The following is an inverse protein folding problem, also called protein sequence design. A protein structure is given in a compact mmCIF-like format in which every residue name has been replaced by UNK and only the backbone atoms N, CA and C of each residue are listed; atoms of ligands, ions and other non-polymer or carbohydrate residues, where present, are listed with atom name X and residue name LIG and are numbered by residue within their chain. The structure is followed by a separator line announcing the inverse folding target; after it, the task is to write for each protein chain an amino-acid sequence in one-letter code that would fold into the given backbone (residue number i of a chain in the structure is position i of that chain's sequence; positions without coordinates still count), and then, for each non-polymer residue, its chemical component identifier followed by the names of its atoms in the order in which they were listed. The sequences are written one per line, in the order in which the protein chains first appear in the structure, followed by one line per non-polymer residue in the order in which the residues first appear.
data_IF_333002422438
#
_entry.id   IF_333002422438
#
_cell.length_a   1.000
_cell.length_b   1.000
_cell.length_c   1.000
_cell.angle_alpha   90.00
_cell.angle_beta   90.00
_cell.angle_gamma   90.00
#
_symmetry.space_group_name_H-M   'P 1'
#
loop_
_entity.id
_entity.type
_entity.pdbx_description
1 polymer ?
#
# COMPACT_ATOMS: atom_id res chain seq x y z
N UNK A 1 -7.40 32.40 1.18
CA UNK A 1 -7.42 31.50 2.33
C UNK A 1 -7.26 31.79 3.44
N UNK A 2 -8.63 31.92 4.10
CA UNK A 2 -8.34 31.66 5.86
C UNK A 2 -7.77 29.99 6.37
N UNK A 3 -7.86 30.62 7.59
CA UNK A 3 -7.08 29.49 8.40
C UNK A 3 -8.02 28.31 8.13
N UNK A 4 -9.53 28.77 7.96
CA UNK A 4 -10.49 26.94 8.23
C UNK A 4 -10.02 26.71 6.36
N UNK A 5 -9.98 27.42 5.74
CA UNK A 5 -9.50 26.59 4.43
C UNK A 5 -8.30 25.94 4.53
N UNK A 6 -6.82 26.17 5.19
CA UNK A 6 -6.30 25.79 5.16
C UNK A 6 -6.31 24.37 6.17
N UNK A 7 -7.27 24.68 7.03
CA UNK A 7 -7.49 23.24 7.90
C UNK A 7 -7.82 22.34 6.98
N UNK A 8 -9.07 22.58 6.53
CA UNK A 8 -10.34 22.19 5.54
C UNK A 8 -8.83 21.13 4.67
N UNK A 9 -8.18 21.77 3.75
CA UNK A 9 -7.22 20.99 3.06
C UNK A 9 -6.03 20.15 3.15
N UNK A 10 -6.13 20.72 4.31
CA UNK A 10 -4.85 19.63 5.38
C UNK A 10 -5.45 18.48 5.40
N UNK A 11 -6.66 18.40 6.22
CA UNK A 11 -7.88 17.32 6.46
C UNK A 11 -7.80 16.48 4.90
N UNK A 12 -8.01 16.95 4.07
CA UNK A 12 -8.86 15.84 2.49
C UNK A 12 -7.52 15.63 2.14
N UNK A 13 -6.50 16.46 2.13
CA UNK A 13 -5.13 15.65 1.94
C UNK A 13 -5.15 14.51 2.26
N UNK A 14 -5.28 14.23 4.47
CA UNK A 14 -4.99 13.17 5.07
C UNK A 14 -6.04 12.38 4.17
N UNK A 15 -6.76 12.18 4.34
CA UNK A 15 -7.96 11.64 3.61
C UNK A 15 -8.25 11.05 2.20
N UNK A 16 -6.95 11.52 1.74
CA UNK A 16 -6.55 10.83 0.20
C UNK A 16 -5.37 9.74 1.00
N UNK A 17 -4.74 10.27 1.35
CA UNK A 17 -2.80 9.38 1.63
C UNK A 17 -3.70 8.13 2.62
N UNK A 18 -4.15 7.97 3.30
CA UNK A 18 -4.83 7.12 4.29
C UNK A 18 -5.99 6.26 3.34
N UNK A 19 -6.87 6.80 2.67
CA UNK A 19 -7.19 6.43 1.22
C UNK A 19 -6.68 5.19 0.32
N UNK A 20 -5.59 6.04 -0.33
CA UNK A 20 -4.61 5.07 -0.17
C UNK A 20 -3.91 3.85 0.42
N UNK A 21 -3.35 3.89 1.36
CA UNK A 21 -3.02 3.02 2.19
C UNK A 21 -3.74 2.15 2.86
N UNK A 22 -5.27 2.18 2.77
CA UNK A 22 -5.94 1.60 3.58
C UNK A 22 -6.37 0.60 1.87
N UNK A 23 -6.53 0.90 0.77
CA UNK A 23 -6.96 0.25 -0.37
C UNK A 23 -5.77 -0.45 -0.80
N UNK A 24 -4.53 0.21 -0.28
CA UNK A 24 -3.26 -0.55 -1.02
C UNK A 24 -3.33 -1.83 0.03
N UNK A 25 -3.28 -1.65 1.24
CA UNK A 25 -3.51 -3.10 2.22
C UNK A 25 -5.00 -3.88 1.95
N UNK A 26 -5.81 -3.51 1.67
CA UNK A 26 -7.10 -4.39 1.09
C UNK A 26 -7.10 -5.52 -0.01
N UNK A 27 -6.32 -4.43 -0.75
CA UNK A 27 -6.10 -5.30 -2.52
C UNK A 27 -5.05 -6.08 -2.48
N UNK A 28 -3.94 -5.95 -1.17
CA UNK A 28 -2.53 -6.58 -0.87
C UNK A 28 -3.21 -7.78 -0.04
N UNK A 29 -4.15 -7.98 0.68
CA UNK A 29 -4.87 -9.19 1.57
C UNK A 29 -5.60 -9.87 0.40
N UNK A 30 -6.18 -9.50 0.01
CA UNK A 30 -7.32 -9.88 -1.30
C UNK A 30 -6.81 -11.04 -2.13
N UNK A 31 -5.73 -10.51 -3.09
CA UNK A 31 -4.46 -10.89 -3.64
C UNK A 31 -3.84 -12.27 -3.29
N UNK A 32 -2.98 -11.93 -1.96
CA UNK A 32 -2.34 -13.15 -1.05
C UNK A 32 -3.61 -14.37 -1.02
N UNK A 33 -5.05 -13.58 -0.72
CA UNK A 33 -6.00 -14.97 0.09
C UNK A 33 -6.31 -15.32 -1.34
N UNK A 34 -6.08 -14.73 -2.31
CA UNK A 34 -6.69 -15.65 -3.94
C UNK A 34 -5.91 -16.58 -4.00
N UNK A 35 -4.78 -16.14 -3.80
CA UNK A 35 -3.43 -17.31 -4.01
C UNK A 35 -3.40 -18.51 -3.01
N UNK A 36 -3.91 -18.50 -1.97
CA UNK A 36 -3.71 -19.28 -1.12
C UNK A 36 -4.23 -20.27 -1.10
N UNK A 37 -5.47 -21.14 -2.22
CA UNK A 37 -6.23 -21.89 -2.03
C UNK A 37 -5.64 -22.93 -3.44
N UNK A 38 -4.96 -21.99 -4.52
CA UNK A 38 -3.96 -23.06 -5.27
C UNK A 38 -3.07 -23.55 -4.53
N UNK A 39 -2.30 -22.75 -3.72
CA UNK A 39 -0.69 -22.83 -3.62
C UNK A 39 -0.91 -24.13 -2.45
N UNK A 40 -2.44 -24.02 -1.67
CA UNK A 40 -2.39 -25.24 -0.78
C UNK A 40 -2.86 -26.34 -1.40
N UNK A 41 -3.24 -26.44 -2.62
CA UNK A 41 -3.92 -27.92 -3.53
C UNK A 41 -2.35 -28.05 -3.82
N UNK A 42 -1.93 -27.48 -4.75
CA UNK A 42 -0.27 -27.73 -5.26
C UNK A 42 0.83 -28.55 -4.07
N UNK A 43 0.46 -27.84 -2.67
CA UNK A 43 1.70 -27.79 -1.96
C UNK A 43 0.95 -29.59 -1.23
N UNK A 44 -0.32 -29.63 -1.32
CA UNK A 44 -0.68 -31.24 -0.95
C UNK A 44 -0.25 -32.24 -1.82
N UNK A 45 0.55 -32.19 -3.05
CA UNK A 45 0.86 -33.05 -3.77
C UNK A 45 2.59 -33.22 -3.78
N UNK A 46 2.87 -34.32 -3.06
CA UNK A 46 4.09 -34.63 -2.52
C UNK A 46 5.21 -34.57 -3.35
N UNK A 47 5.01 -35.03 -4.81
CA UNK A 47 6.12 -34.80 -5.39
C UNK A 47 6.61 -33.20 -6.36
N UNK A 48 5.83 -32.69 -5.74
CA UNK A 48 5.89 -31.00 -6.80
C UNK A 48 5.79 -30.26 -5.30
N UNK A 49 5.36 -30.57 -3.79
CA UNK A 49 5.32 -29.38 -3.05
C UNK A 49 6.47 -28.88 -2.54
N UNK A 50 7.91 -29.45 -2.48
CA UNK A 50 9.22 -28.39 -2.82
C UNK A 50 9.04 -27.28 -3.56
N UNK A 51 9.27 -27.74 -4.50
CA UNK A 51 9.17 -26.15 -5.76
C UNK A 51 8.11 -25.49 -6.09
N UNK A 52 6.80 -26.10 -5.45
CA UNK A 52 5.70 -25.46 -5.33
C UNK A 52 5.78 -24.17 -4.08
N UNK A 53 6.42 -24.57 -2.83
CA UNK A 53 6.62 -23.53 -1.74
C UNK A 53 7.70 -22.59 -2.03
N UNK A 54 8.59 -22.79 -3.03
CA UNK A 54 9.45 -21.81 -3.97
C UNK A 54 8.80 -20.96 -4.09
N UNK A 55 7.88 -21.32 -5.56
CA UNK A 55 7.23 -20.45 -6.22
C UNK A 55 5.96 -19.63 -5.28
N UNK A 56 5.22 -20.50 -4.31
CA UNK A 56 4.66 -19.43 -3.40
C UNK A 56 5.85 -18.53 -2.76
N UNK A 57 6.99 -18.81 -2.10
CA UNK A 57 7.36 -17.60 -1.30
C UNK A 57 8.16 -16.23 -2.48
N UNK A 58 8.07 -16.67 -3.83
CA UNK A 58 8.30 -15.85 -4.56
C UNK A 58 7.44 -14.67 -4.96
N UNK A 59 5.97 -15.50 -4.86
CA UNK A 59 4.83 -14.60 -5.03
C UNK A 59 4.43 -13.95 -3.69
N UNK A 60 4.47 -14.35 -2.70
CA UNK A 60 4.18 -13.53 -1.66
C UNK A 60 5.45 -12.41 -1.42
N UNK A 61 7.27 -12.66 -1.80
CA UNK A 61 7.90 -11.52 -2.18
C UNK A 61 7.50 -10.55 -3.13
N UNK A 62 6.89 -10.86 -4.18
CA UNK A 62 6.20 -10.09 -5.26
C UNK A 62 5.55 -9.00 -5.20
N UNK A 63 4.20 -9.98 -4.24
CA UNK A 63 3.26 -8.73 -3.81
C UNK A 63 3.46 -8.06 -2.48
N UNK A 64 4.62 -8.78 -1.88
CA UNK A 64 4.75 -7.45 -0.83
C UNK A 64 6.01 -6.04 -1.34
N UNK A 65 6.74 -6.66 -2.25
CA UNK A 65 7.49 -5.61 -3.13
C UNK A 65 6.50 -4.30 -3.92
N UNK A 66 5.69 -5.06 -4.37
CA UNK A 66 4.71 -4.24 -4.92
C UNK A 66 3.69 -3.25 -4.55
N UNK A 67 3.22 -4.30 -3.63
CA UNK A 67 2.40 -3.12 -2.37
C UNK A 67 2.95 -2.40 -1.39
N UNK A 68 4.35 -2.54 -1.21
CA UNK A 68 4.88 -1.87 -0.22
C UNK A 68 5.35 -0.93 -1.18
N UNK A 69 6.29 -0.85 -2.29
CA UNK A 69 6.31 0.67 -3.06
C UNK A 69 5.17 1.05 -3.25
N UNK A 70 3.92 1.31 -3.41
CA UNK A 70 3.04 1.70 -3.54
C UNK A 70 2.62 2.81 -2.05
N UNK A 71 3.09 2.30 -1.08
CA UNK A 71 3.09 2.82 0.18
C UNK A 71 4.03 3.93 0.37
N UNK A 72 5.26 3.60 -0.03
CA UNK A 72 6.27 4.06 -0.20
C UNK A 72 6.31 5.41 -0.73
N UNK A 73 5.79 5.28 -1.66
CA UNK A 73 5.31 5.93 -2.51
C UNK A 73 4.55 7.29 -2.35
N UNK A 74 3.37 6.83 -1.69
CA UNK A 74 2.34 7.29 -1.15
C UNK A 74 2.84 8.27 -0.14
N UNK A 75 3.75 7.29 0.88
CA UNK A 75 4.36 8.23 2.27
C UNK A 75 5.56 9.66 1.62
N UNK A 76 5.79 9.05 0.13
CA UNK A 76 7.01 10.23 -0.11
C UNK A 76 6.01 11.25 -0.38
N UNK A 77 5.23 11.24 -1.67
CA UNK A 77 3.78 11.96 -1.97
C UNK A 77 2.96 12.59 -0.88
N UNK A 78 3.10 11.98 0.17
CA UNK A 78 2.47 12.97 1.75
C UNK A 78 3.48 13.82 2.31
N UNK A 79 5.30 13.39 2.51
CA UNK A 79 5.67 14.63 2.53
C UNK A 79 6.22 15.60 2.25
N UNK A 80 5.78 15.64 0.42
CA UNK A 80 6.62 16.47 -0.56
C UNK A 80 5.02 17.86 -0.16
N UNK A 81 4.08 16.77 0.15
CA UNK A 81 2.87 17.83 -0.17
C UNK A 81 2.91 18.51 0.68
N UNK A 82 2.55 18.19 2.28
CA UNK A 82 3.36 18.61 3.45
C UNK A 82 4.49 19.70 3.50
N UNK A 83 5.33 19.51 2.65
CA UNK A 83 6.30 20.51 2.88
C UNK A 83 5.83 21.92 1.24
N UNK A 84 5.20 21.39 1.01
CA UNK A 84 4.46 22.58 -0.04
C UNK A 84 3.28 23.16 0.90
N UNK A 85 2.60 22.37 1.26
CA UNK A 85 1.01 23.53 2.11
C UNK A 85 2.11 24.12 3.35
N UNK A 86 3.05 23.63 3.73
CA UNK A 86 3.64 24.64 4.87
C UNK A 86 4.70 25.51 3.89
N UNK A 87 5.32 25.66 2.66
CA UNK A 87 5.63 27.16 2.10
C UNK A 87 4.38 27.87 1.80
N UNK A 88 3.24 27.45 1.52
CA UNK A 88 2.30 28.17 1.01
C UNK A 88 1.03 29.02 1.94
N UNK A 89 0.71 28.23 3.46
CA UNK A 89 0.28 28.33 4.17
C UNK A 89 0.67 30.08 4.68
N UNK A 90 -0.31 30.93 4.66
CA UNK A 90 0.05 32.56 5.37
C UNK A 90 0.12 32.54 6.51
N UNK A 91 1.35 32.12 7.01
CA UNK A 91 2.03 32.79 8.34
C UNK A 91 3.06 31.74 9.38
N UNK A 92 4.19 31.66 8.21
CA UNK A 92 5.55 31.69 8.58
C UNK A 92 5.73 33.10 9.36
#
# INVERSE_FOLDING_TARGET
MDKEDWKRLRGFKRLIHDGVERGTNFVEEHHRHAAEKPFQVLESITPIAPPTRIVHSVHDGVLWLTYGSIRAINRATELADDWVMDRLEPGG
#
